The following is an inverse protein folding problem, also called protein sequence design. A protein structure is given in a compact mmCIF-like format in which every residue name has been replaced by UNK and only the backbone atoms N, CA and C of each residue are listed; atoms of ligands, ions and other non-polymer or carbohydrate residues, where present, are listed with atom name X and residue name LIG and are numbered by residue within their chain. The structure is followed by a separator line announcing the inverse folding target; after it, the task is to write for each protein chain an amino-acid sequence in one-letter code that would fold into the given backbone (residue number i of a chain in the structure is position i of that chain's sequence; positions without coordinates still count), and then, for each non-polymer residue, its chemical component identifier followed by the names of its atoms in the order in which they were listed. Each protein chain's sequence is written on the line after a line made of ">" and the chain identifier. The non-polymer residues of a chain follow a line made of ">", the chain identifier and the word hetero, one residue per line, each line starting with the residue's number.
data_IF_514254817195
#
_entry.id   IF_514254817195
#
_cell.length_a   1.000
_cell.length_b   1.000
_cell.length_c   1.000
_cell.angle_alpha   90.00
_cell.angle_beta   90.00
_cell.angle_gamma   90.00
#
_symmetry.space_group_name_H-M   'P 1'
#
loop_
_entity.id
_entity.type
_entity.pdbx_description
1 polymer ?
#
# COMPACT_ATOMS: atom_id res chain seq x y z
N UNK A 1 16.10 -1.01 11.80
CA UNK A 1 15.47 -0.68 10.39
C UNK A 1 14.78 -2.08 9.86
N UNK A 2 13.48 -1.72 9.28
CA UNK A 2 12.51 -2.30 8.86
C UNK A 2 12.75 -2.18 6.88
N UNK A 3 13.32 -3.46 6.89
CA UNK A 3 12.84 -3.20 5.06
C UNK A 3 11.62 -3.83 4.50
N UNK A 4 10.90 -3.51 3.92
CA UNK A 4 9.47 -4.30 3.25
C UNK A 4 9.87 -3.82 2.06
N UNK A 5 9.81 -5.36 1.02
CA UNK A 5 8.91 -5.32 -0.12
C UNK A 5 8.27 -5.32 -0.62
N UNK A 6 7.20 -4.17 -1.36
CA UNK A 6 6.20 -4.25 -1.59
C UNK A 6 5.87 -5.17 -2.91
N UNK A 7 4.40 -5.70 -2.58
CA UNK A 7 4.16 -6.79 -3.44
C UNK A 7 3.31 -6.51 -4.24
N UNK A 8 2.83 -7.20 -5.30
CA UNK A 8 1.64 -6.84 -5.88
C UNK A 8 0.37 -7.18 -5.27
N UNK A 9 -0.75 -6.58 -5.39
CA UNK A 9 -2.30 -6.65 -4.86
C UNK A 9 -2.14 -6.39 -3.46
N UNK A 10 -0.94 -5.65 -2.65
CA UNK A 10 -0.90 -5.61 -1.60
C UNK A 10 -1.73 -4.21 -1.19
N UNK A 11 -2.54 -3.95 0.42
CA UNK A 11 -2.78 -2.56 0.42
C UNK A 11 -2.02 -1.68 1.19
N UNK A 12 -1.50 -0.93 1.53
CA UNK A 12 -0.81 0.13 2.09
C UNK A 12 -1.89 1.17 2.84
N UNK A 13 -1.50 1.69 4.09
CA UNK A 13 -2.58 2.71 4.71
C UNK A 13 -1.13 3.94 4.71
N UNK A 14 -1.48 4.53 4.43
CA UNK A 14 -0.44 6.27 4.60
C UNK A 14 -0.63 6.62 6.52
N UNK A 15 0.41 7.75 6.51
CA UNK A 15 0.20 8.07 8.30
C UNK A 15 -0.82 8.99 8.01
N UNK A 16 -1.43 9.74 6.94
CA UNK A 16 -2.38 9.96 6.72
C UNK A 16 -3.34 9.60 6.77
N UNK A 17 -3.54 8.16 6.74
CA UNK A 17 -4.88 7.48 7.03
C UNK A 17 -5.20 7.08 5.60
N UNK A 18 -4.75 7.54 4.32
CA UNK A 18 -5.35 7.33 3.37
C UNK A 18 -5.30 5.90 2.67
N UNK A 19 -5.58 5.09 2.29
CA UNK A 19 -5.41 4.13 1.65
C UNK A 19 -5.11 3.51 0.27
N UNK A 20 -4.03 2.72 -0.31
CA UNK A 20 -3.94 2.64 -1.42
C UNK A 20 -3.10 1.16 -1.78
N UNK A 21 -3.63 0.25 -2.78
CA UNK A 21 -3.53 -0.67 -3.86
C UNK A 21 -2.36 -0.60 -4.74
N UNK A 22 -1.36 -1.06 -4.14
CA UNK A 22 0.18 -1.47 -4.97
C UNK A 22 -0.63 -2.81 -6.24
N UNK A 23 -0.10 -1.53 -7.31
CA UNK A 23 -0.46 -2.39 -8.51
C UNK A 23 1.32 -2.79 -9.48
N UNK A 24 1.04 -3.72 -10.42
CA UNK A 24 2.17 -4.17 -10.78
C UNK A 24 2.04 -4.18 -12.77
N UNK A 25 3.21 -3.93 -13.11
CA UNK A 25 3.91 -4.09 -15.06
C UNK A 25 4.50 -5.28 -14.81
N UNK A 26 4.09 -6.18 -15.69
CA UNK A 26 5.33 -7.63 -16.11
C UNK A 26 4.92 -8.23 -14.55
N UNK A 27 4.56 -8.33 -13.29
CA UNK A 27 4.61 -8.73 -12.28
C UNK A 27 5.71 -7.99 -11.41
N UNK A 28 6.17 -7.17 -11.84
CA UNK A 28 6.37 -6.09 -10.59
C UNK A 28 6.21 -4.99 -10.09
N UNK A 29 5.65 -4.59 -8.71
CA UNK A 29 5.34 -3.53 -8.66
C UNK A 29 5.67 -1.79 -9.42
N UNK A 30 4.99 -1.70 -10.28
CA UNK A 30 5.44 -0.04 -10.28
C UNK A 30 4.41 0.89 -9.78
N UNK A 31 3.40 0.79 -9.49
CA UNK A 31 2.35 2.04 -8.62
C UNK A 31 1.59 1.65 -7.77
N UNK A 32 1.56 2.90 -6.85
CA UNK A 32 0.41 2.79 -5.27
C UNK A 32 -0.69 3.55 -6.46
N UNK A 33 -2.27 2.78 -6.24
CA UNK A 33 -3.00 3.55 -6.64
C UNK A 33 -4.29 4.03 -5.28
N UNK A 34 -4.34 5.09 -5.35
CA UNK A 34 -5.12 5.70 -4.05
C UNK A 34 -6.37 6.42 -4.97
N UNK A 35 -7.61 6.41 -4.17
CA UNK A 35 -8.66 6.42 -4.72
C UNK A 35 -9.00 7.83 -5.53
N UNK A 36 -7.83 8.67 -5.09
CA UNK A 36 -7.60 10.38 -6.04
C UNK A 36 -6.44 10.45 -6.75
N UNK A 37 -5.85 9.92 -6.78
CA UNK A 37 -4.50 9.65 -7.38
C UNK A 37 -3.55 8.09 -7.65
N UNK A 38 -2.41 8.92 -8.45
CA UNK A 38 -1.61 7.38 -8.72
C UNK A 38 0.03 8.04 -8.53
N UNK A 39 0.14 6.99 -7.47
CA UNK A 39 2.18 7.71 -7.52
C UNK A 39 3.01 6.34 -7.99
N UNK A 40 4.34 6.99 -8.62
CA UNK A 40 5.31 5.65 -8.67
C UNK A 40 4.98 4.62 -7.82
N UNK A 41 5.71 3.64 -7.52
CA UNK A 41 6.46 2.74 -6.17
C UNK A 41 7.54 3.68 -6.00
N UNK A 42 8.55 4.36 -6.72
CA UNK A 42 9.65 4.99 -6.45
C UNK A 42 9.89 6.33 -5.61
N UNK A 43 8.52 6.76 -5.04
CA UNK A 43 8.34 7.54 -4.23
C UNK A 43 8.59 7.59 -2.92
N UNK A 44 8.53 6.30 -2.23
CA UNK A 44 8.82 5.55 -1.62
C UNK A 44 10.29 4.83 -1.37
N UNK A 45 11.07 5.12 -0.05
CA UNK A 45 12.07 4.47 -0.35
C UNK A 45 11.94 2.74 0.12
N UNK A 46 13.09 2.20 0.71
CA UNK A 46 12.94 0.53 0.85
C UNK A 46 12.40 0.96 2.70
N UNK A 47 12.58 1.65 3.35
CA UNK A 47 11.78 1.96 4.53
C UNK A 47 10.41 2.31 4.57
N UNK A 48 10.39 2.02 3.04
CA UNK A 48 8.33 2.87 3.27
C UNK A 48 8.54 4.28 3.63
N UNK A 49 9.16 5.31 3.31
CA UNK A 49 9.43 6.67 3.77
C UNK A 49 8.92 7.40 2.64
N UNK A 50 8.66 8.47 2.38
CA UNK A 50 7.86 9.73 1.45
C UNK A 50 8.91 10.67 1.71
N UNK A 51 9.14 11.45 0.82
CA UNK A 51 9.45 13.23 0.94
C UNK A 51 9.09 13.67 1.87
N UNK A 52 7.19 13.71 1.66
CA UNK A 52 6.28 14.11 3.10
C UNK A 52 6.00 12.69 3.65
N UNK A 53 6.66 13.26 4.83
CA UNK A 53 6.40 12.26 6.05
C UNK A 53 4.52 12.08 6.02
N UNK A 54 3.35 12.69 5.60
CA UNK A 54 2.75 12.17 5.85
C UNK A 54 1.71 11.12 4.96
N UNK A 55 3.06 11.04 3.57
CA UNK A 55 2.41 9.83 2.64
C UNK A 55 3.46 8.98 3.33
N UNK A 56 4.19 8.46 4.21
CA UNK A 56 4.55 7.58 4.66
C UNK A 56 4.19 6.39 5.19
N UNK A 57 4.23 5.29 4.47
CA UNK A 57 3.63 3.73 4.72
C UNK A 57 3.65 3.52 6.20
N UNK A 58 2.59 3.30 6.90
CA UNK A 58 2.94 3.11 8.12
C UNK A 58 1.97 1.33 8.31
N UNK A 59 1.30 1.15 7.45
CA UNK A 59 1.19 -0.41 7.17
C UNK A 59 0.50 -0.60 5.86
N UNK A 60 1.13 -1.88 5.83
CA UNK A 60 0.80 -3.34 4.66
C UNK A 60 0.13 -4.05 5.05
N UNK A 61 -1.17 -4.66 4.25
CA UNK A 61 -1.89 -5.62 4.36
C UNK A 61 -1.79 -6.32 3.34
N UNK A 62 -2.22 -8.02 3.30
CA UNK A 62 -2.67 -8.85 2.00
C UNK A 62 -3.29 -8.58 1.94
N UNK A 63 -3.66 -8.02 0.52
CA UNK A 63 -5.06 -7.64 -0.34
C UNK A 63 -5.36 -8.80 -1.22
N UNK A 64 -4.05 -10.23 -1.32
CA UNK A 64 -4.52 -11.10 -2.26
C UNK A 64 -5.82 -12.05 -2.44
N UNK A 65 -6.60 -11.55 -1.08
CA UNK A 65 -7.66 -12.38 -0.53
C UNK A 65 -8.82 -11.29 -0.86
N UNK A 66 -8.45 -10.51 -1.47
CA UNK A 66 -9.51 -9.60 -1.56
C UNK A 66 -10.59 -10.09 -3.13
N UNK A 67 -11.42 -10.36 -3.02
CA UNK A 67 -12.57 -10.67 -4.26
C UNK A 67 -12.49 -9.51 -5.13
N UNK A 68 -12.78 -8.44 -4.70
CA UNK A 68 -12.75 -7.34 -5.96
C UNK A 68 -11.61 -6.18 -5.12
N UNK A 69 -10.73 -5.98 -5.82
CA UNK A 69 -9.21 -4.86 -5.72
C UNK A 69 -9.86 -3.59 -4.96
N UNK A 70 -10.74 -3.07 -5.85
CA UNK A 70 -11.17 -1.89 -5.18
C UNK A 70 -11.91 -1.77 -3.75
N UNK A 71 -11.93 -2.95 -2.76
CA UNK A 71 -12.18 -2.94 -1.55
C UNK A 71 -11.16 -2.54 -0.70
N UNK A 72 -10.08 -2.70 -0.95
CA UNK A 72 -8.94 -2.00 -0.54
C UNK A 72 -8.65 -1.11 -0.47
N UNK A 73 -9.83 0.06 -0.86
CA UNK A 73 -9.94 1.51 -0.15
C UNK A 73 -11.22 1.42 0.55
N UNK A 74 -11.85 0.56 1.10
CA UNK A 74 -12.57 0.56 1.87
C UNK A 74 -12.20 -0.13 3.64
N UNK A 75 -12.16 0.89 4.54
CA UNK A 75 -11.53 0.88 5.65
C UNK A 75 -11.72 0.04 6.46
N UNK A 76 -12.99 -0.87 6.22
CA UNK A 76 -13.88 -2.04 7.31
C UNK A 76 -13.12 -3.42 6.50
N UNK A 77 -13.03 -3.22 5.32
CA UNK A 77 -12.66 -4.79 4.20
C UNK A 77 -11.51 -4.71 4.65
N UNK A 78 -10.34 -3.78 4.78
CA UNK A 78 -8.86 -3.66 4.65
C UNK A 78 -8.66 -4.01 6.23
N UNK A 79 -9.37 -3.62 7.23
CA UNK A 79 -9.65 -4.45 9.10
C UNK A 79 -9.15 -5.68 8.67
N UNK A 80 -10.00 -6.78 8.12
CA UNK A 80 -10.25 -7.98 8.19
C UNK A 80 -9.04 -8.88 7.43
N UNK A 81 -7.66 -7.72 6.79
CA UNK A 81 -6.83 -8.71 6.44
C UNK A 81 -5.70 -8.66 6.76
N UNK A 82 -5.00 -9.66 6.49
CA UNK A 82 -3.77 -9.64 7.35
C UNK A 82 -2.63 -8.46 7.40
N UNK A 83 -2.19 -8.08 8.94
CA UNK A 83 -1.09 -7.09 8.55
C UNK A 83 0.31 -7.69 8.25
N UNK A 84 1.20 -7.06 7.35
CA UNK A 84 1.82 -7.86 7.07
C UNK A 84 3.04 -6.93 6.94
N UNK A 85 3.01 -5.39 7.40
CA UNK A 85 4.00 -4.52 8.26
C UNK A 85 3.48 -3.77 9.27
N UNK A 86 3.40 -3.06 9.81
CA UNK A 86 3.23 -2.05 10.82
C UNK A 86 4.44 -1.22 11.20
N UNK A 87 4.15 0.08 11.13
CA UNK A 87 5.57 0.82 12.18
C UNK A 87 5.24 0.92 13.34
#
# INVERSE_FOLDING_TARGET
>A
MAKFNLSCNQVVRLRNGKLGIVVCFNNTPSHIVFSAFTNPITKWDENLKHTNTNYDIVEVYDGSKLENPMDGFKKRKVAELEVLYAE
#
